data_IF_142912037946
#
_entry.id   IF_142912037946
#
_cell.length_a   1.000
_cell.length_b   1.000
_cell.length_c   1.000
_cell.angle_alpha   90.00
_cell.angle_beta   90.00
_cell.angle_gamma   90.00
#
_symmetry.space_group_name_H-M   'P 1'
#
loop_
_entity.id
_entity.type
_entity.pdbx_description
1 polymer ?
#
# COMPACT_ATOMS: atom_id res chain seq x y z
N UNK A 1 -55.62 -30.51 -11.17
CA UNK A 1 -55.42 -30.14 -10.03
C UNK A 1 -54.23 -29.99 -9.99
N UNK A 2 -52.97 -28.98 -9.42
CA UNK A 2 -51.86 -28.32 -9.97
C UNK A 2 -50.55 -29.29 -9.46
N UNK A 3 -49.82 -29.18 -10.42
CA UNK A 3 -48.12 -29.65 -9.49
C UNK A 3 -47.57 -28.98 -9.20
N UNK A 4 -47.16 -28.51 -8.29
CA UNK A 4 -46.18 -27.82 -7.47
C UNK A 4 -45.06 -28.22 -6.96
N UNK A 5 -43.90 -28.46 -7.90
CA UNK A 5 -42.70 -28.77 -7.32
C UNK A 5 -42.08 -27.66 -6.98
N UNK A 6 -41.47 -27.82 -5.28
CA UNK A 6 -40.59 -26.94 -4.76
C UNK A 6 -39.49 -26.48 -5.04
N UNK A 7 -39.22 -25.36 -5.61
CA UNK A 7 -37.16 -25.46 -5.78
C UNK A 7 -37.23 -25.18 -4.65
N UNK A 8 -36.42 -25.82 -3.83
CA UNK A 8 -35.38 -25.25 -2.95
C UNK A 8 -34.33 -24.70 -2.87
N UNK A 9 -34.36 -23.74 -3.35
CA UNK A 9 -33.44 -22.37 -3.31
C UNK A 9 -32.44 -22.81 -2.21
N UNK A 10 -31.19 -23.09 -2.85
CA UNK A 10 -29.60 -23.22 -2.59
C UNK A 10 -29.56 -22.05 -1.47
N UNK A 11 -29.40 -22.01 -0.47
CA UNK A 11 -28.74 -20.41 0.34
C UNK A 11 -27.64 -20.45 -0.34
N UNK A 12 -26.85 -20.06 -0.50
CA UNK A 12 -25.60 -19.62 -1.06
C UNK A 12 -25.03 -19.23 0.37
N UNK A 13 -24.01 -20.34 0.34
CA UNK A 13 -23.35 -21.00 1.42
C UNK A 13 -22.52 -19.30 1.40
N UNK A 14 -22.11 -19.19 2.59
CA UNK A 14 -20.67 -18.05 2.55
C UNK A 14 -19.73 -19.08 1.68
N UNK A 15 -19.02 -18.50 0.49
CA UNK A 15 -17.79 -19.49 0.24
C UNK A 15 -16.59 -19.22 0.72
N UNK A 16 -16.74 -20.09 2.18
CA UNK A 16 -15.20 -19.81 2.53
C UNK A 16 -14.35 -21.44 2.06
N UNK A 17 -13.12 -20.42 1.48
CA UNK A 17 -12.40 -21.25 1.36
C UNK A 17 -11.81 -21.24 -0.50
N UNK A 18 -11.66 -20.63 -0.89
CA UNK A 18 -11.04 -20.27 -2.31
C UNK A 18 -9.45 -19.80 -2.60
N UNK A 19 -8.87 -20.23 -1.68
CA UNK A 19 -7.17 -19.84 -1.40
C UNK A 19 -6.18 -20.76 -1.45
N UNK A 20 -5.33 -20.40 -1.36
CA UNK A 20 -4.06 -22.06 -0.71
C UNK A 20 -4.22 -22.40 0.45
N UNK A 21 -3.93 -23.60 0.54
CA UNK A 21 -4.30 -23.81 1.86
C UNK A 21 -2.81 -23.80 2.79
N UNK A 22 -1.47 -23.22 2.94
CA UNK A 22 -1.06 -23.11 3.53
C UNK A 22 -0.48 -21.88 3.42
N UNK A 23 -0.83 -20.86 2.50
CA UNK A 23 -0.06 -19.56 3.00
C UNK A 23 -1.13 -18.71 2.25
N UNK A 24 -1.59 -17.32 2.36
CA UNK A 24 -2.03 -16.20 1.95
C UNK A 24 -1.56 -15.57 0.82
N UNK A 25 -1.68 -15.18 -0.48
CA UNK A 25 -0.86 -14.17 -1.31
C UNK A 25 -1.33 -13.01 -1.22
N UNK A 26 -0.43 -11.93 -1.35
CA UNK A 26 -0.95 -10.58 -1.60
C UNK A 26 -0.06 -9.76 -2.66
N UNK A 27 -0.59 -8.74 -3.30
CA UNK A 27 0.15 -8.36 -4.48
C UNK A 27 0.49 -6.43 -3.57
N UNK A 28 1.41 -6.30 -3.97
CA UNK A 28 2.22 -4.84 -3.56
C UNK A 28 2.02 -4.27 -5.01
N UNK A 29 1.36 -3.08 -5.14
CA UNK A 29 1.41 -2.03 -6.64
C UNK A 29 2.19 -0.82 -5.97
N UNK A 30 3.32 -0.48 -6.60
CA UNK A 30 4.30 0.81 -6.28
C UNK A 30 3.26 1.84 -6.72
N UNK A 31 3.63 3.22 -5.89
CA UNK A 31 3.49 4.33 -6.38
C UNK A 31 3.47 4.83 -7.93
N UNK A 32 4.45 4.20 -8.31
CA UNK A 32 4.95 5.07 -9.78
C UNK A 32 3.89 4.11 -10.91
N UNK A 33 3.01 3.32 -9.98
CA UNK A 33 2.60 2.37 -11.25
C UNK A 33 0.74 3.46 -10.78
N UNK A 34 0.61 3.28 -9.52
CA UNK A 34 -0.81 3.81 -9.70
C UNK A 34 -0.91 5.51 -9.82
N UNK A 35 0.34 6.37 -9.86
CA UNK A 35 -0.07 7.86 -9.82
C UNK A 35 -0.13 8.19 -11.30
N UNK A 36 0.13 7.79 -12.67
CA UNK A 36 0.04 8.08 -13.74
C UNK A 36 -1.71 7.47 -14.17
N UNK A 37 -2.09 6.92 -13.21
CA UNK A 37 -3.79 6.06 -13.51
C UNK A 37 -4.48 7.37 -13.55
N UNK A 38 -4.44 8.75 -12.95
CA UNK A 38 -5.47 9.37 -12.69
C UNK A 38 -7.32 8.97 -12.48
N UNK A 39 -7.67 9.44 -13.41
CA UNK A 39 -9.04 9.17 -13.62
C UNK A 39 -9.44 7.76 -13.86
N UNK A 40 -7.94 7.45 -14.87
CA UNK A 40 -8.46 6.13 -15.48
C UNK A 40 -7.65 4.86 -14.61
N UNK A 41 -8.62 3.83 -13.83
CA UNK A 41 -7.96 3.05 -13.58
C UNK A 41 -7.99 1.46 -14.24
N UNK A 42 -8.86 2.15 -15.68
CA UNK A 42 -9.17 0.30 -16.37
C UNK A 42 -8.07 -0.28 -16.82
N UNK A 43 -6.64 0.47 -17.44
CA UNK A 43 -5.52 0.29 -17.66
C UNK A 43 -4.99 -0.96 -16.57
N UNK A 44 -5.11 -0.61 -15.30
CA UNK A 44 -4.52 -1.45 -14.33
C UNK A 44 -5.33 -2.70 -14.08
N UNK A 45 -6.88 -2.41 -13.76
CA UNK A 45 -8.15 -3.16 -12.93
C UNK A 45 -7.91 -4.23 -14.05
N UNK A 46 -7.68 -4.05 -15.55
CA UNK A 46 -7.53 -5.36 -16.68
C UNK A 46 -6.56 -6.04 -16.87
N UNK A 47 -5.80 -5.45 -16.13
CA UNK A 47 -4.36 -6.38 -15.92
C UNK A 47 -4.03 -7.04 -14.74
N UNK A 48 -5.13 -6.62 -13.59
CA UNK A 48 -5.60 -7.47 -12.23
C UNK A 48 -6.09 -8.55 -12.87
N UNK A 49 -7.46 -8.10 -13.45
CA UNK A 49 -7.99 -9.35 -13.72
C UNK A 49 -7.32 -10.43 -14.85
N UNK A 50 -6.59 -10.14 -15.51
CA UNK A 50 -5.78 -10.94 -16.22
C UNK A 50 -5.07 -12.27 -15.08
N UNK A 51 -4.78 -11.16 -14.34
CA UNK A 51 -3.45 -12.13 -13.07
C UNK A 51 -4.07 -12.64 -12.48
N UNK A 52 -5.77 -12.56 -11.78
CA UNK A 52 -6.56 -13.29 -11.30
C UNK A 52 -7.20 -14.46 -11.15
N UNK A 53 -7.10 -14.56 -13.07
CA UNK A 53 -7.20 -15.99 -13.73
C UNK A 53 -6.20 -17.09 -13.13
N UNK A 54 -4.81 -16.38 -12.69
CA UNK A 54 -3.84 -17.47 -13.03
C UNK A 54 -3.16 -17.46 -11.64
N UNK A 55 -3.16 -16.49 -10.35
CA UNK A 55 -2.63 -16.23 -8.93
C UNK A 55 -4.02 -15.31 -8.24
N UNK A 56 -4.32 -16.50 -7.06
CA UNK A 56 -5.29 -15.63 -6.39
C UNK A 56 -4.84 -15.28 -5.23
N UNK A 57 -4.85 -13.96 -5.30
CA UNK A 57 -4.59 -13.04 -4.26
C UNK A 57 -5.53 -12.48 -3.14
N UNK A 58 -5.55 -12.66 -2.12
CA UNK A 58 -6.84 -11.85 -0.98
C UNK A 58 -6.23 -10.69 -0.76
N UNK A 59 -5.41 -10.34 -0.57
CA UNK A 59 -4.85 -9.12 -0.38
C UNK A 59 -4.58 -7.97 -1.16
N UNK A 60 -4.13 -7.17 -1.35
CA UNK A 60 -3.38 -5.88 -2.26
C UNK A 60 -2.90 -4.69 -1.08
N UNK A 61 -1.73 -4.20 -1.47
CA UNK A 61 -0.82 -3.36 -0.70
C UNK A 61 -1.00 -1.90 -1.99
N UNK A 62 -1.90 -0.86 -1.68
CA UNK A 62 -1.53 0.38 -2.38
C UNK A 62 -0.55 0.98 -1.87
N UNK A 63 0.61 1.42 -2.61
CA UNK A 63 1.44 1.78 -2.28
C UNK A 63 0.97 3.54 -2.85
N UNK A 64 1.07 4.24 -1.00
CA UNK A 64 1.16 6.08 -1.15
C UNK A 64 1.92 6.54 -1.49
N UNK A 65 2.94 6.34 -1.68
CA UNK A 65 4.60 6.78 -1.69
C UNK A 65 5.37 6.20 -2.19
N UNK A 66 6.15 6.51 -3.28
CA UNK A 66 7.75 6.13 -3.35
C UNK A 66 8.25 7.54 -4.81
N UNK A 67 9.76 7.82 -4.06
CA UNK A 67 10.86 8.85 -4.92
C UNK A 67 9.42 10.20 -4.93
N UNK A 68 9.41 10.72 -3.82
CA UNK A 68 8.78 11.59 -3.92
C UNK A 68 6.83 11.52 -4.38
N UNK A 69 6.96 10.67 -5.51
CA UNK A 69 5.95 10.82 -5.99
C UNK A 69 4.37 10.20 -4.62
N UNK A 70 3.65 10.70 -5.11
CA UNK A 70 2.04 10.55 -3.90
C UNK A 70 0.93 10.43 -5.17
N UNK A 71 0.47 9.35 -5.05
CA UNK A 71 -0.85 9.00 -6.14
C UNK A 71 -1.79 9.46 -5.54
N UNK A 72 -2.80 10.25 -6.28
CA UNK A 72 -4.00 11.13 -5.78
C UNK A 72 -5.00 10.23 -5.26
N UNK A 73 -5.76 10.93 -4.20
CA UNK A 73 -6.28 10.36 -3.15
C UNK A 73 -7.92 9.76 -4.14
N UNK A 74 -8.20 10.01 -5.11
CA UNK A 74 -9.39 9.65 -6.08
C UNK A 74 -8.95 8.47 -6.47
N UNK A 75 -7.68 8.66 -7.34
CA UNK A 75 -7.39 7.38 -7.90
C UNK A 75 -7.34 5.79 -6.82
N UNK A 76 -6.62 6.66 -5.94
CA UNK A 76 -6.34 5.12 -4.54
C UNK A 76 -7.46 4.89 -4.21
N UNK A 77 -8.97 5.71 -3.96
CA UNK A 77 -10.19 5.18 -3.39
C UNK A 77 -10.67 4.32 -4.76
N UNK A 78 -10.89 4.94 -6.02
CA UNK A 78 -11.01 3.71 -6.83
C UNK A 78 -10.69 2.72 -7.09
N UNK A 79 -9.21 2.39 -6.62
CA UNK A 79 -8.65 1.39 -6.55
C UNK A 79 -9.24 0.89 -5.62
N UNK A 80 -9.46 1.24 -4.41
CA UNK A 80 -9.59 0.29 -3.03
C UNK A 80 -11.01 -0.24 -3.08
N UNK A 81 -11.86 0.58 -3.89
CA UNK A 81 -13.38 0.23 -3.92
C UNK A 81 -13.55 -1.30 -5.46
N UNK A 82 -12.99 -1.05 -6.47
CA UNK A 82 -13.21 -1.91 -7.49
C UNK A 82 -12.11 -2.97 -6.58
N UNK A 83 -11.26 -3.44 -5.71
CA UNK A 83 -10.81 -4.68 -5.26
C UNK A 83 -11.79 -5.32 -3.79
N UNK A 84 -12.41 -4.13 -3.24
CA UNK A 84 -13.39 -4.66 -1.88
C UNK A 84 -14.57 -5.00 -3.10
N UNK A 85 -15.04 -4.59 -4.12
CA UNK A 85 -16.24 -5.40 -4.48
C UNK A 85 -16.08 -7.11 -5.50
N UNK A 86 -14.72 -7.18 -4.94
CA UNK A 86 -14.23 -8.62 -5.52
C UNK A 86 -13.68 -9.57 -4.24
N UNK A 87 -13.83 -8.88 -3.17
CA UNK A 87 -13.47 -9.11 -2.08
C UNK A 87 -12.47 -9.14 -1.88
N UNK A 88 -11.51 -8.79 -2.20
CA UNK A 88 -9.77 -8.48 -1.90
C UNK A 88 -9.93 -7.49 -0.82
N UNK A 89 -8.79 -7.54 0.54
CA UNK A 89 -8.76 -6.61 1.23
C UNK A 89 -7.46 -5.29 0.47
N UNK A 90 -7.74 -3.90 1.11
CA UNK A 90 -6.20 -3.38 0.71
C UNK A 90 -5.90 -2.83 2.01
N UNK A 91 -4.70 -2.35 1.90
CA UNK A 91 -4.07 -1.65 2.60
C UNK A 91 -3.31 -1.07 2.24
N UNK A 92 -2.56 -0.02 2.96
CA UNK A 92 -1.70 1.10 2.39
C UNK A 92 0.14 0.57 2.37
N UNK A 93 0.67 1.09 1.40
CA UNK A 93 2.03 1.22 1.52
C UNK A 93 2.73 2.15 1.35
N UNK A 94 3.67 1.88 2.25
CA UNK A 94 4.37 3.26 2.23
C UNK A 94 6.40 2.91 2.32
N UNK A 95 6.98 3.74 0.86
CA UNK A 95 8.25 3.70 0.57
C UNK A 95 8.85 5.00 0.80
N UNK A 96 9.90 5.36 1.96
CA UNK A 96 10.56 6.54 2.27
C UNK A 96 11.70 6.65 1.75
N UNK A 97 11.28 7.11 0.50
CA UNK A 97 12.45 7.56 -0.35
C UNK A 97 12.22 8.70 -1.18
N UNK A 98 13.32 9.41 -1.24
CA UNK A 98 13.80 10.67 -2.43
C UNK A 98 13.71 10.16 -3.36
N UNK A 99 14.39 9.36 -3.68
CA UNK A 99 15.17 9.04 -5.13
C UNK A 99 16.20 7.59 -4.95
N UNK A 100 15.60 6.79 -5.79
CA UNK A 100 15.96 5.77 -5.59
C UNK A 100 17.30 5.19 -6.49
N UNK A 101 17.22 6.23 -7.78
CA UNK A 101 18.30 5.79 -8.65
C UNK A 101 19.62 6.86 -7.91
N UNK A 102 19.32 7.51 -7.28
CA UNK A 102 20.63 8.27 -6.81
C UNK A 102 20.88 7.93 -5.60
N UNK A 103 21.65 6.99 -5.44
CA UNK A 103 22.06 5.77 -3.89
C UNK A 103 21.26 5.41 -2.92
N UNK A 104 19.94 5.00 -3.44
CA UNK A 104 18.80 4.71 -2.37
C UNK A 104 18.55 5.66 -1.31
N UNK A 105 18.39 7.24 -1.94
CA UNK A 105 18.59 8.18 -1.01
C UNK A 105 17.16 8.30 -0.38
N UNK A 106 17.06 8.07 1.18
CA UNK A 106 15.82 7.82 1.80
C UNK A 106 15.51 9.42 2.64
N UNK A 107 14.49 9.57 3.39
CA UNK A 107 14.06 10.91 3.92
C UNK A 107 15.29 10.69 5.00
N UNK A 108 15.58 12.33 5.48
CA UNK A 108 16.41 12.50 6.52
C UNK A 108 15.29 12.80 7.76
N UNK A 109 15.70 12.04 8.56
CA UNK A 109 14.68 12.02 9.70
C UNK A 109 15.14 13.04 10.75
N UNK A 110 16.57 13.63 10.77
CA UNK A 110 16.78 15.32 11.04
C UNK A 110 16.16 16.12 10.43
N UNK A 111 15.40 16.69 9.33
CA UNK A 111 15.58 17.22 8.76
C UNK A 111 13.50 17.34 8.73
N UNK A 112 12.72 18.58 8.76
CA UNK A 112 11.49 18.51 9.51
C UNK A 112 10.61 19.08 8.52
N UNK A 113 11.39 19.19 7.19
CA UNK A 113 10.60 18.76 5.83
C UNK A 113 10.13 17.78 5.80
N UNK A 114 10.73 16.54 5.67
CA UNK A 114 10.80 15.17 5.31
C UNK A 114 9.93 14.60 6.78
N UNK A 115 9.84 15.35 7.77
CA UNK A 115 9.48 14.48 8.78
C UNK A 115 7.70 14.92 8.69
N UNK A 116 7.35 16.24 8.62
CA UNK A 116 6.40 16.53 8.18
C UNK A 116 5.81 16.10 7.15
N UNK A 117 6.08 15.78 5.98
CA UNK A 117 6.15 15.07 4.42
C UNK A 117 5.61 13.35 5.12
N UNK A 118 6.37 12.75 5.31
CA UNK A 118 6.13 11.31 6.24
C UNK A 118 4.57 11.47 6.92
N UNK A 119 4.45 12.74 8.34
CA UNK A 119 3.56 12.88 9.14
C UNK A 119 2.36 12.68 7.96
N UNK A 120 2.37 13.51 6.95
CA UNK A 120 1.47 13.78 6.32
C UNK A 120 0.75 12.20 5.22
N UNK A 121 1.92 11.70 5.07
CA UNK A 121 1.41 10.51 4.38
C UNK A 121 1.07 9.36 5.27
N UNK A 122 1.20 9.03 6.54
CA UNK A 122 0.84 8.72 7.45
C UNK A 122 -0.71 8.54 7.75
N UNK A 123 -0.85 9.90 7.52
CA UNK A 123 -2.12 10.91 7.98
C UNK A 123 -2.98 10.47 6.76
N UNK A 124 -2.76 10.80 5.29
CA UNK A 124 -2.99 10.33 4.60
C UNK A 124 -3.58 8.73 4.24
N UNK A 125 -2.60 7.75 4.51
CA UNK A 125 -2.72 6.47 4.82
C UNK A 125 -3.51 5.97 5.76
N UNK A 126 -3.89 6.60 6.96
CA UNK A 126 -4.70 6.20 8.12
C UNK A 126 -6.15 6.29 7.98
N UNK A 127 -6.66 7.60 6.94
CA UNK A 127 -7.76 7.84 7.00
C UNK A 127 -8.27 7.33 5.93
N UNK A 128 -7.46 6.85 4.81
CA UNK A 128 -8.10 5.72 3.69
C UNK A 128 -8.11 4.40 4.18
N UNK A 129 -7.38 3.89 4.97
CA UNK A 129 -6.65 2.52 5.13
C UNK A 129 -6.96 1.69 6.44
N UNK A 130 -7.03 0.95 6.83
CA UNK A 130 -6.92 -0.06 8.08
C UNK A 130 -5.64 -0.58 8.53
N UNK A 131 -4.69 -0.74 7.34
CA UNK A 131 -3.34 -1.12 7.63
C UNK A 131 -2.69 -0.76 7.06
N UNK A 132 -1.73 -0.14 7.06
CA UNK A 132 -0.17 0.48 7.01
C UNK A 132 0.96 -0.77 7.39
N UNK A 133 1.17 -0.28 5.87
CA UNK A 133 2.87 -1.83 6.13
C UNK A 133 3.92 -0.36 5.33
N UNK A 134 4.91 -0.20 6.18
CA UNK A 134 6.45 0.37 6.08
C UNK A 134 7.51 -0.75 4.77
N UNK A 135 7.85 -0.25 3.99
CA UNK A 135 8.33 -0.89 3.40
C UNK A 135 9.89 -1.10 3.98
N UNK A 136 10.66 -1.88 3.08
CA UNK A 136 12.05 -2.07 3.59
C UNK A 136 13.33 -1.01 3.50
N UNK A 137 13.14 0.07 2.55
CA UNK A 137 13.70 1.52 2.59
C UNK A 137 13.06 2.78 4.14
N UNK A 138 12.76 2.17 5.27
CA UNK A 138 12.36 2.60 5.92
C UNK A 138 13.64 2.38 7.29
N UNK A 139 14.46 3.22 6.46
CA UNK A 139 16.08 3.42 6.91
C UNK A 139 16.16 4.95 6.79
N UNK A 140 17.55 5.05 7.42
CA UNK A 140 18.28 6.22 7.14
C UNK A 140 19.61 6.05 7.05
N UNK A 141 19.76 6.97 5.33
CA UNK A 141 21.70 7.08 4.99
C UNK A 141 21.82 8.42 4.90
N UNK A 142 21.14 9.31 5.65
CA UNK A 142 21.78 10.87 5.43
C UNK A 142 22.39 10.93 6.59
N UNK A 143 24.04 11.74 5.64
CA UNK A 143 24.82 11.81 6.56
C UNK A 143 25.17 13.24 6.78
N UNK A 144 23.87 13.94 6.98
CA UNK A 144 24.20 15.87 6.41
C UNK A 144 24.61 16.42 7.70
N UNK A 145 25.23 17.22 8.40
CA UNK A 145 25.70 17.98 9.64
C UNK A 145 25.17 17.71 10.93
N UNK A 146 23.45 18.15 10.82
CA UNK A 146 22.40 17.84 11.72
C UNK A 146 22.19 16.00 11.80
N UNK A 147 22.53 15.57 10.86
CA UNK A 147 22.14 13.99 11.18
C UNK A 147 23.86 13.66 12.22
N UNK A 148 24.86 14.09 11.60
CA UNK A 148 25.82 13.56 12.25
C UNK A 148 26.22 14.38 13.67
N UNK A 149 25.54 15.31 14.08
CA UNK A 149 25.39 15.92 15.26
C UNK A 149 24.70 15.26 15.92
N UNK A 150 23.60 15.28 15.97
CA UNK A 150 22.48 14.08 16.54
C UNK A 150 23.15 12.83 16.66
N UNK A 151 23.58 12.40 15.71
CA UNK A 151 24.28 10.75 16.37
C UNK A 151 25.13 11.34 17.64
N UNK A 152 26.07 12.23 17.57
CA UNK A 152 26.94 11.94 18.80
C UNK A 152 27.97 10.74 18.01
N UNK A 153 28.33 10.40 19.53
CA UNK A 153 29.23 9.02 19.56
C UNK A 153 28.82 8.25 20.26
N UNK A 154 27.87 7.68 19.60
CA UNK A 154 27.01 6.90 19.41
C UNK A 154 27.44 5.99 18.26
N UNK A 155 27.32 4.53 19.02
CA UNK A 155 27.48 3.60 18.13
C UNK A 155 26.37 3.27 16.74
N UNK A 156 25.38 3.40 16.80
CA UNK A 156 23.83 3.77 16.32
C UNK A 156 23.52 4.77 16.20
N UNK A 157 22.98 4.91 14.58
CA UNK A 157 21.84 6.29 14.51
C UNK A 157 21.11 6.73 15.68
N UNK A 158 21.11 8.03 15.23
CA UNK A 158 20.38 8.82 16.39
C UNK A 158 18.96 8.61 16.64
N UNK A 159 18.70 8.17 17.73
CA UNK A 159 17.19 8.22 18.38
C UNK A 159 15.99 9.67 17.28
N UNK A 160 15.10 9.31 16.96
CA UNK A 160 14.30 10.13 16.52
C UNK A 160 13.28 10.39 17.35
N UNK A 161 13.17 11.88 18.27
CA UNK A 161 12.20 12.00 19.19
C UNK A 161 11.29 12.93 18.33
N UNK A 162 9.63 11.52 18.61
CA UNK A 162 8.54 12.41 17.89
C UNK A 162 7.39 13.23 18.97
N UNK A 163 7.34 14.65 18.69
CA UNK A 163 6.78 15.45 19.89
C UNK A 163 5.03 15.29 18.91
#
# INVERSE_FOLDING_TARGET
>A
MGSFSAWVRLRCGVMKSDGYQNFRAALYIRALEIAPLGDDIGVMTDRISQMLKHVRFGKVYLEIHRDMVVPERATLLALKAWFRERGIETAAGITVTIDELSDFKTYCYSDDFYRDKLKGLVQMAAELFDEIVFDDFFFNNCKCKKCIAAKGDRSSPATIEWE
#
